data_IF_601494640316
#
_entry.id   IF_601494640316
#
_cell.length_a   1.000
_cell.length_b   1.000
_cell.length_c   1.000
_cell.angle_alpha   90.00
_cell.angle_beta   90.00
_cell.angle_gamma   90.00
#
_symmetry.space_group_name_H-M   'P 1'
#
loop_
_entity.id
_entity.type
_entity.pdbx_description
1 polymer ?
#
# COMPACT_ATOMS: atom_id res chain seq x y z
N UNK A 1 2.98 7.96 3.03
CA UNK A 1 4.46 8.62 3.87
C UNK A 1 4.04 9.54 4.51
N UNK A 2 3.55 10.36 4.38
CA UNK A 2 2.99 11.43 5.35
C UNK A 2 1.84 10.99 6.34
N UNK A 3 1.43 9.95 6.50
CA UNK A 3 1.18 9.35 7.69
C UNK A 3 1.91 8.49 8.30
N UNK A 4 3.17 8.60 8.22
CA UNK A 4 3.81 7.83 9.27
C UNK A 4 4.98 8.56 9.95
N UNK A 5 4.84 10.14 9.60
CA UNK A 5 5.88 10.91 10.20
C UNK A 5 5.52 11.63 11.58
N UNK A 6 6.17 12.48 12.28
CA UNK A 6 5.84 13.01 13.05
C UNK A 6 5.13 11.90 14.59
N UNK A 7 4.25 12.89 15.16
CA UNK A 7 3.17 11.90 16.10
C UNK A 7 2.66 11.10 15.42
N UNK A 8 2.16 10.62 14.34
CA UNK A 8 1.46 9.68 13.92
C UNK A 8 2.62 8.42 13.54
N UNK A 9 4.12 8.43 13.63
CA UNK A 9 4.56 7.29 13.44
C UNK A 9 5.14 6.70 15.31
N UNK A 10 4.74 7.56 15.90
CA UNK A 10 4.29 6.72 17.67
C UNK A 10 2.92 6.14 17.74
N UNK A 11 1.93 6.74 16.96
CA UNK A 11 0.50 5.87 16.84
C UNK A 11 0.84 4.73 15.97
N UNK A 12 1.49 4.50 14.77
CA UNK A 12 1.57 3.28 13.91
C UNK A 12 2.47 2.37 14.60
N UNK A 13 3.38 2.72 15.36
CA UNK A 13 4.38 2.09 16.18
C UNK A 13 3.56 1.05 17.13
N UNK A 14 2.42 2.17 17.74
CA UNK A 14 1.39 1.12 19.15
C UNK A 14 0.48 0.41 18.45
N UNK A 15 0.22 0.65 16.93
CA UNK A 15 -0.65 -0.15 15.90
C UNK A 15 0.34 -1.87 15.75
N UNK A 16 1.69 -1.63 15.80
CA UNK A 16 2.23 -2.99 14.84
C UNK A 16 2.67 -3.60 16.56
N UNK A 17 2.37 -2.48 17.59
CA UNK A 17 2.80 -3.46 18.86
C UNK A 17 1.78 -4.44 19.35
N UNK A 18 0.28 -3.80 19.53
CA UNK A 18 -1.19 -3.94 19.39
C UNK A 18 -1.29 -5.45 18.70
N UNK A 19 -0.86 -5.00 17.30
CA UNK A 19 -0.79 -5.99 16.67
C UNK A 19 -0.11 -7.91 16.83
N UNK A 20 0.86 -7.75 17.50
CA UNK A 20 1.80 -8.45 17.84
C UNK A 20 1.37 -9.23 19.46
N UNK A 21 1.25 -8.13 20.14
CA UNK A 21 0.48 -8.47 21.20
C UNK A 21 -1.02 -9.66 21.63
N UNK A 22 -1.91 -9.34 20.19
CA UNK A 22 -3.18 -9.77 20.08
C UNK A 22 -2.66 -11.35 18.84
N UNK A 23 -1.04 -11.54 18.89
CA UNK A 23 -0.71 -12.77 18.16
C UNK A 23 -1.08 -13.14 16.88
N UNK A 24 -1.26 -11.84 16.14
CA UNK A 24 -1.79 -11.74 14.67
C UNK A 24 -0.22 -11.99 13.72
N UNK A 25 -0.10 -13.19 12.81
CA UNK A 25 1.16 -13.09 12.18
C UNK A 25 1.46 -12.78 11.06
N UNK A 26 0.39 -12.05 10.39
CA UNK A 26 1.15 -11.41 9.55
C UNK A 26 0.20 -9.62 9.06
N UNK A 27 1.19 -9.21 8.73
CA UNK A 27 0.49 -7.96 8.08
C UNK A 27 1.10 -7.14 6.95
N UNK A 28 0.62 -6.23 5.71
CA UNK A 28 1.92 -5.60 4.99
C UNK A 28 0.58 -4.38 4.69
N UNK A 29 1.68 -3.86 4.36
CA UNK A 29 1.23 -1.89 3.70
C UNK A 29 1.72 -1.71 2.65
N UNK A 30 0.61 -1.11 2.05
CA UNK A 30 1.13 0.09 1.15
C UNK A 30 1.38 1.63 1.05
N UNK A 31 1.76 2.71 0.97
CA UNK A 31 1.99 3.74 0.81
C UNK A 31 1.59 4.80 -0.20
N UNK A 32 1.17 3.96 -0.83
CA UNK A 32 1.08 4.97 -2.74
C UNK A 32 -0.37 5.25 -2.35
N UNK A 33 -0.88 6.18 -2.75
CA UNK A 33 -2.24 6.64 -3.06
C UNK A 33 -2.86 6.60 -4.23
N UNK A 34 -4.33 6.52 -4.35
CA UNK A 34 -5.51 5.84 -5.11
C UNK A 34 -5.21 6.67 -6.44
N UNK A 35 -4.90 8.08 -6.19
CA UNK A 35 -4.64 8.54 -7.24
C UNK A 35 -3.43 8.40 -8.12
N UNK A 36 -2.54 7.94 -7.29
CA UNK A 36 -1.20 7.51 -8.07
C UNK A 36 -1.13 6.24 -8.42
N UNK A 37 -1.79 5.20 -8.17
CA UNK A 37 -2.32 3.64 -8.84
C UNK A 37 -3.33 4.68 -9.93
N UNK A 38 -4.28 5.22 -10.20
CA UNK A 38 -5.37 5.60 -11.23
C UNK A 38 -4.37 6.04 -12.11
N UNK A 39 -3.71 7.07 -12.09
CA UNK A 39 -2.47 7.62 -12.93
C UNK A 39 -1.50 6.99 -13.33
N UNK A 40 -1.14 5.69 -12.97
CA UNK A 40 -0.72 4.39 -13.19
C UNK A 40 -0.86 4.02 -14.35
N UNK A 41 -2.21 3.32 -13.77
CA UNK A 41 -3.09 2.48 -14.72
C UNK A 41 -3.57 3.42 -16.14
N UNK A 42 -3.63 4.16 -16.33
CA UNK A 42 -4.08 5.13 -17.30
C UNK A 42 -2.92 5.79 -18.38
N UNK A 43 -1.41 5.90 -17.57
CA UNK A 43 -0.87 6.06 -17.97
C UNK A 43 1.24 5.74 -17.49
N UNK A 44 1.00 4.33 -17.51
CA UNK A 44 2.08 3.22 -17.36
C UNK A 44 3.27 3.41 -17.48
N UNK A 45 3.51 4.42 -18.49
CA UNK A 45 4.92 5.15 -19.20
C UNK A 45 5.42 6.49 -17.97
N UNK A 46 4.63 6.84 -17.32
CA UNK A 46 5.25 7.90 -16.43
C UNK A 46 5.38 6.82 -15.04
N UNK A 47 5.18 6.01 -15.20
CA UNK A 47 5.33 5.14 -13.60
C UNK A 47 6.18 3.94 -13.69
N UNK A 48 7.13 3.61 -14.50
CA UNK A 48 8.14 2.37 -14.68
C UNK A 48 8.13 1.51 -13.85
N UNK A 49 8.69 2.22 -12.37
CA UNK A 49 9.00 1.89 -11.80
C UNK A 49 8.38 1.47 -10.50
N UNK A 50 7.18 1.89 -10.28
CA UNK A 50 5.64 1.44 -9.21
C UNK A 50 5.91 0.24 -8.79
N UNK A 51 6.45 0.45 -7.68
CA UNK A 51 6.21 -1.19 -7.19
C UNK A 51 5.28 -0.90 -5.93
N UNK A 52 3.71 -2.10 -5.89
CA UNK A 52 3.17 -2.39 -4.76
C UNK A 52 3.16 -3.55 -4.31
N UNK A 53 2.73 -3.52 -3.30
CA UNK A 53 2.15 -5.10 -2.53
C UNK A 53 0.86 -5.46 -2.99
N UNK A 54 1.15 -6.78 -3.11
CA UNK A 54 -0.06 -7.81 -3.54
C UNK A 54 -0.38 -8.05 -2.81
N UNK A 55 -0.05 -9.70 -2.46
CA UNK A 55 -0.91 -10.90 -1.00
C UNK A 55 0.45 -11.51 -0.73
N UNK A 56 1.28 -11.22 -0.52
CA UNK A 56 2.82 -11.72 0.25
C UNK A 56 3.85 -11.39 -0.58
N UNK A 57 3.86 -10.87 -1.61
CA UNK A 57 5.05 -10.43 -3.20
C UNK A 57 5.02 -8.96 -3.48
N UNK A 58 6.05 -8.57 -3.53
CA UNK A 58 5.93 -7.32 -4.54
C UNK A 58 5.83 -7.40 -5.80
N UNK A 59 5.27 -6.19 -6.75
CA UNK A 59 5.90 -5.96 -8.40
C UNK A 59 5.56 -5.24 -8.83
N UNK A 60 5.74 -5.05 -9.76
CA UNK A 60 5.79 -3.29 -10.44
C UNK A 60 4.21 -3.86 -10.96
N UNK A 61 3.82 -2.31 -11.03
CA UNK A 61 2.12 -2.23 -10.69
C UNK A 61 1.74 -2.34 -12.44
N UNK A 62 2.53 -1.50 -13.55
CA UNK A 62 2.27 -1.71 -14.94
C UNK A 62 2.31 -3.45 -15.19
N UNK A 63 3.26 -4.01 -14.57
CA UNK A 63 3.23 -5.83 -15.02
C UNK A 63 2.31 -6.32 -15.17
N UNK A 64 0.77 -5.70 -13.43
CA UNK A 64 -0.02 -6.59 -13.08
C UNK A 64 -1.15 -6.34 -14.15
N UNK A 65 -1.86 -7.49 -14.52
CA UNK A 65 -3.36 -7.48 -15.13
C UNK A 65 -3.98 -6.42 -14.16
N UNK A 66 -5.32 -5.85 -15.34
CA UNK A 66 -6.06 -4.54 -15.24
C UNK A 66 -7.15 -5.14 -14.02
N UNK A 67 -7.27 -6.31 -14.07
CA UNK A 67 -8.00 -6.99 -12.89
C UNK A 67 -7.49 -6.81 -11.21
N UNK A 68 -6.12 -7.31 -11.06
CA UNK A 68 -5.30 -6.96 -10.11
C UNK A 68 -5.23 -6.01 -9.90
N UNK A 69 -4.49 -4.52 -10.82
CA UNK A 69 -4.43 -3.30 -10.39
C UNK A 69 -6.11 -2.98 -9.82
N UNK A 70 -7.25 -2.89 -10.56
CA UNK A 70 -8.61 -2.96 -10.06
C UNK A 70 -8.59 -3.40 -8.57
N UNK A 71 -8.14 -4.21 -8.16
CA UNK A 71 -8.40 -4.96 -6.98
C UNK A 71 -7.20 -4.16 -5.73
N UNK A 72 -6.45 -3.87 -6.03
CA UNK A 72 -5.53 -3.30 -5.64
C UNK A 72 -5.51 -1.68 -5.17
N UNK A 73 -6.65 -0.94 -6.43
CA UNK A 73 -7.00 -0.24 -6.07
C UNK A 73 -8.43 0.67 -5.57
N UNK A 74 -8.94 -0.75 -5.37
CA UNK A 74 -10.19 -0.86 -4.62
C UNK A 74 -10.04 -0.84 -3.18
N UNK A 75 -8.53 -1.06 -3.05
CA UNK A 75 -8.26 -1.60 -1.78
C UNK A 75 -8.64 -0.02 -0.27
N UNK A 76 -9.19 -0.21 0.91
CA UNK A 76 -9.63 1.11 1.68
C UNK A 76 -8.26 1.72 2.14
N UNK A 77 -8.46 3.00 2.01
CA UNK A 77 -7.25 3.58 2.42
C UNK A 77 -7.07 3.89 3.75
N UNK A 78 -6.50 3.64 4.38
CA UNK A 78 -6.27 4.04 5.84
C UNK A 78 -5.39 5.18 6.28
N UNK A 79 -6.16 6.25 7.37
CA UNK A 79 -5.39 7.39 7.42
C UNK A 79 -5.39 7.22 9.41
N UNK A 80 -3.88 7.98 9.22
CA UNK A 80 -3.58 7.73 11.11
C UNK A 80 -3.98 9.28 11.56
#
# INVERSE_FOLDING_TARGET
>A
PQYLTGHNAESFAQYLKTFGDLGIHHIQFTTVGRDTLEDAQQHPEKYPNLMVRVAGFAAYFIDLDKKIQDSIIARTPQCL
#
